data_IF_480492559006
#
_entry.id   IF_480492559006
#
_cell.length_a   1.000
_cell.length_b   1.000
_cell.length_c   1.000
_cell.angle_alpha   90.00
_cell.angle_beta   90.00
_cell.angle_gamma   90.00
#
_symmetry.space_group_name_H-M   'P 1'
#
loop_
_entity.id
_entity.type
_entity.pdbx_description
1 polymer ?
#
# COMPACT_ATOMS: atom_id res chain seq x y z
N UNK A 1 -36.08 10.09 -13.09
CA UNK A 1 -36.28 9.09 -12.10
C UNK A 1 -35.19 8.36 -11.48
N UNK A 2 -35.51 8.39 -10.03
CA UNK A 2 -34.94 7.60 -9.31
C UNK A 2 -34.40 6.66 -9.43
N UNK A 3 -33.21 6.56 -10.01
CA UNK A 3 -31.84 5.55 -9.69
C UNK A 3 -32.26 4.53 -8.04
N UNK A 4 -31.76 3.47 -8.16
CA UNK A 4 -31.52 2.65 -6.48
C UNK A 4 -30.23 3.20 -6.74
N UNK A 5 -30.09 3.49 -4.87
CA UNK A 5 -29.26 3.80 -4.48
C UNK A 5 -27.54 3.04 -5.01
N UNK A 6 -27.58 1.99 -5.09
CA UNK A 6 -26.92 0.07 -5.51
C UNK A 6 -26.47 0.63 -6.99
N UNK A 7 -27.93 0.86 -7.45
CA UNK A 7 -27.26 1.21 -9.44
C UNK A 7 -26.37 2.36 -9.73
N UNK A 8 -26.74 3.28 -8.69
CA UNK A 8 -25.77 4.39 -9.00
C UNK A 8 -24.28 4.12 -9.18
N UNK A 9 -23.88 3.34 -7.73
CA UNK A 9 -22.45 3.28 -7.17
C UNK A 9 -21.89 2.09 -8.27
N UNK A 10 -22.87 1.18 -8.81
CA UNK A 10 -22.82 0.59 -9.71
C UNK A 10 -21.88 1.24 -11.33
N UNK A 11 -23.13 2.59 -11.72
CA UNK A 11 -22.61 2.77 -12.85
C UNK A 11 -21.60 4.04 -12.30
N UNK A 12 -20.62 3.71 -11.12
CA UNK A 12 -19.74 5.01 -11.36
C UNK A 12 -18.70 4.20 -12.01
N UNK A 13 -17.97 5.29 -12.82
CA UNK A 13 -16.61 5.31 -13.72
C UNK A 13 -15.51 4.91 -12.70
N UNK A 14 -15.25 3.67 -13.15
CA UNK A 14 -14.19 3.03 -12.69
C UNK A 14 -12.78 4.05 -12.05
N UNK A 15 -11.96 4.32 -11.43
CA UNK A 15 -11.09 5.31 -11.10
C UNK A 15 -9.50 4.90 -11.59
N UNK A 16 -9.83 6.00 -12.34
CA UNK A 16 -8.16 5.73 -13.15
C UNK A 16 -6.56 6.96 -12.09
N UNK A 17 -5.53 6.07 -12.61
CA UNK A 17 -4.35 7.24 -11.86
C UNK A 17 -4.41 8.21 -13.01
N UNK A 18 -4.40 9.68 -12.13
CA UNK A 18 -4.08 11.05 -12.89
C UNK A 18 -2.68 10.64 -14.03
N UNK A 19 -1.83 10.17 -13.60
CA UNK A 19 -0.37 10.36 -14.09
C UNK A 19 -0.05 9.10 -15.21
N UNK A 20 -0.94 7.79 -14.76
CA UNK A 20 -0.07 6.48 -16.26
C UNK A 20 -1.74 6.42 -16.88
N UNK A 21 -2.84 6.75 -16.08
CA UNK A 21 -4.12 6.29 -16.62
C UNK A 21 -4.81 4.74 -16.23
N UNK A 22 -3.87 4.15 -15.85
CA UNK A 22 -4.33 2.41 -15.01
C UNK A 22 -5.20 3.13 -14.26
N UNK A 23 -6.15 1.77 -14.30
CA UNK A 23 -7.15 1.80 -13.07
C UNK A 23 -6.79 1.07 -12.16
N UNK A 24 -7.08 1.87 -11.19
CA UNK A 24 -6.77 1.48 -9.51
C UNK A 24 -7.91 1.29 -9.06
N UNK A 25 -7.12 0.13 -8.25
CA UNK A 25 -8.72 -0.67 -7.51
C UNK A 25 -9.07 -0.07 -6.23
N UNK A 26 -9.93 0.40 -6.17
CA UNK A 26 -10.48 1.49 -5.25
C UNK A 26 -10.80 0.67 -3.57
N UNK A 27 -9.83 0.91 -3.04
CA UNK A 27 -10.02 0.92 -1.30
C UNK A 27 -10.68 1.57 -0.33
N UNK A 28 -11.41 1.12 0.66
CA UNK A 28 -12.39 2.33 1.48
C UNK A 28 -11.61 3.34 1.57
N UNK A 29 -10.36 3.46 1.96
CA UNK A 29 -9.19 4.77 2.59
C UNK A 29 -8.60 5.53 1.30
N UNK A 30 -9.00 4.87 0.34
CA UNK A 30 -8.08 5.28 -0.95
C UNK A 30 -8.30 6.88 -1.62
N UNK A 31 -8.00 7.90 -0.87
CA UNK A 31 -8.02 9.27 -1.65
C UNK A 31 -7.18 10.00 -2.43
N UNK A 32 -6.05 9.48 -2.53
CA UNK A 32 -5.27 9.70 -3.85
C UNK A 32 -5.81 9.26 -5.68
N UNK A 33 -5.31 9.98 -6.24
CA UNK A 33 -5.34 9.72 -7.66
C UNK A 33 -4.44 9.56 -8.74
N UNK A 34 -2.90 9.09 -7.37
CA UNK A 34 -2.30 8.62 -8.21
C UNK A 34 -1.54 7.04 -7.46
N UNK A 35 -1.78 6.59 -8.77
CA UNK A 35 -1.36 4.60 -8.08
C UNK A 35 0.17 4.38 -7.29
N UNK A 36 -0.17 3.47 -6.75
CA UNK A 36 1.11 2.86 -6.21
C UNK A 36 2.24 2.90 -6.28
N UNK A 37 2.13 2.34 -7.58
CA UNK A 37 3.40 2.29 -8.74
C UNK A 37 4.09 3.39 -9.02
N UNK A 38 2.78 4.87 -9.57
CA UNK A 38 3.74 6.35 -9.85
C UNK A 38 4.40 6.57 -8.60
N UNK A 39 3.57 6.31 -7.57
CA UNK A 39 4.26 6.67 -6.06
C UNK A 39 5.20 5.57 -5.27
N UNK A 40 5.74 5.00 -6.35
CA UNK A 40 6.82 4.44 -5.79
C UNK A 40 6.87 3.64 -4.68
N UNK A 41 5.45 3.82 -4.20
CA UNK A 41 5.27 2.63 -2.86
C UNK A 41 4.74 0.78 -3.45
N UNK A 42 5.75 0.22 -3.21
CA UNK A 42 5.58 -1.14 -3.30
C UNK A 42 4.41 -1.79 -2.17
N UNK A 43 3.77 -2.96 -2.00
CA UNK A 43 2.51 -3.22 -1.24
C UNK A 43 3.15 -3.46 0.01
N UNK A 44 4.19 -3.62 0.18
CA UNK A 44 5.16 -4.27 1.26
C UNK A 44 6.25 -3.39 1.34
N UNK A 45 6.16 -2.99 3.05
CA UNK A 45 7.17 -2.21 3.54
C UNK A 45 7.84 -3.01 3.46
N UNK A 46 8.79 -3.37 2.50
CA UNK A 46 9.90 -3.88 2.63
C UNK A 46 11.16 -2.88 3.23
N UNK A 47 10.53 -3.50 4.47
CA UNK A 47 11.91 -3.49 6.21
C UNK A 47 13.16 -3.55 4.75
N UNK A 48 14.02 -2.25 5.64
CA UNK A 48 15.33 -1.88 4.12
C UNK A 48 16.27 -2.66 5.07
N UNK A 49 16.72 -4.35 3.78
CA UNK A 49 17.28 -4.92 4.00
C UNK A 49 18.72 -4.04 3.52
N UNK A 50 19.37 -3.44 4.33
CA UNK A 50 20.30 -2.67 4.31
C UNK A 50 21.10 -3.70 3.57
N UNK A 51 21.50 -3.47 2.30
CA UNK A 51 22.17 -4.44 1.02
C UNK A 51 23.35 -3.41 1.38
N UNK A 52 24.07 -4.04 2.78
CA UNK A 52 26.08 -3.58 2.24
C UNK A 52 26.73 -4.47 1.65
N UNK A 53 26.89 -4.18 0.26
CA UNK A 53 28.06 -4.73 -0.34
C UNK A 53 29.17 -4.96 0.62
N UNK A 54 29.80 -6.18 0.48
CA UNK A 54 31.30 -6.39 0.89
C UNK A 54 31.23 -6.69 2.78
N UNK A 55 31.94 -8.28 2.73
CA UNK A 55 32.68 -8.37 4.50
C UNK A 55 31.90 -9.03 5.80
N UNK A 56 31.48 -10.49 4.98
CA UNK A 56 31.81 -11.04 6.01
C UNK A 56 32.26 -10.75 8.13
N UNK A 57 31.68 -10.64 8.71
CA UNK A 57 31.69 -10.98 10.42
C UNK A 57 30.68 -10.48 11.31
N UNK A 58 30.32 -11.72 12.00
CA UNK A 58 29.48 -11.65 12.47
C UNK A 58 27.68 -11.16 12.82
N UNK A 59 27.03 -11.94 13.36
CA UNK A 59 25.58 -11.92 13.44
C UNK A 59 25.51 -10.52 14.71
N UNK A 60 24.53 -9.32 14.32
CA UNK A 60 23.76 -8.44 15.46
C UNK A 60 22.61 -9.46 16.59
N UNK A 61 22.91 -9.87 17.64
CA UNK A 61 22.07 -9.46 18.32
C UNK A 61 20.83 -9.52 18.68
N UNK A 62 19.86 -10.21 18.09
CA UNK A 62 18.76 -9.50 18.35
C UNK A 62 18.00 -9.49 20.05
N UNK A 63 17.95 -8.27 20.45
CA UNK A 63 17.66 -7.88 21.71
C UNK A 63 16.60 -6.78 22.13
N UNK A 64 15.19 -7.86 22.36
CA UNK A 64 14.70 -6.56 23.01
C UNK A 64 13.70 -5.63 22.03
N UNK A 65 12.26 -6.46 21.81
CA UNK A 65 11.14 -5.25 21.16
C UNK A 65 9.92 -6.45 22.03
N UNK A 66 9.80 -6.29 23.56
CA UNK A 66 8.44 -6.99 24.57
C UNK A 66 7.30 -6.55 23.13
N UNK A 67 6.56 -7.30 23.21
CA UNK A 67 5.08 -7.24 23.04
C UNK A 67 4.42 -7.36 23.87
N UNK A 68 3.73 -6.40 24.29
CA UNK A 68 2.56 -5.68 25.55
C UNK A 68 1.35 -6.44 25.23
N UNK A 69 0.91 -7.90 26.08
CA UNK A 69 0.20 -8.85 25.83
C UNK A 69 -0.91 -7.63 27.09
N UNK A 70 -2.05 -7.51 26.82
CA UNK A 70 -2.91 -6.83 27.59
C UNK A 70 -4.34 -7.66 27.92
N UNK A 71 -4.19 -7.58 29.33
CA UNK A 71 -5.35 -8.23 29.93
C UNK A 71 -6.65 -8.24 29.88
#
# INVERSE_FOLDING_TARGET
>A
MLMRTTEFYESLPLKCCDACGETMEEMADCYSSTCNKCRGLTFYPLSPATFTPHTLSSPPSISRLAWPHKE
#
